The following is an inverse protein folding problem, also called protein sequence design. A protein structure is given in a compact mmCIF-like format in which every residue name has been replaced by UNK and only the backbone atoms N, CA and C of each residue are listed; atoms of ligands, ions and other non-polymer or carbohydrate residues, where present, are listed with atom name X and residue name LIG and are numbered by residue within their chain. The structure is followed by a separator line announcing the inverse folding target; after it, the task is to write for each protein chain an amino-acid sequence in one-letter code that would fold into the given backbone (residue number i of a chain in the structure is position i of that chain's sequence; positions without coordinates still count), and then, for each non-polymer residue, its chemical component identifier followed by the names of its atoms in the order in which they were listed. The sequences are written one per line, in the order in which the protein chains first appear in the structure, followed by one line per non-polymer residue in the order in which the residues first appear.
data_IF_464048982742
#
_entry.id   IF_464048982742
#
_cell.length_a   1.000
_cell.length_b   1.000
_cell.length_c   1.000
_cell.angle_alpha   90.00
_cell.angle_beta   90.00
_cell.angle_gamma   90.00
#
_symmetry.space_group_name_H-M   'P 1'
#
loop_
_entity.id
_entity.type
_entity.pdbx_description
1 polymer ?
#
# COMPACT_ATOMS: atom_id res chain seq x y z
N UNK A 1 -6.28 10.87 0.09
CA UNK A 1 -5.64 10.52 -1.26
C UNK A 1 -4.53 11.09 -2.21
N UNK A 2 -4.56 12.44 -1.93
CA UNK A 2 -3.22 13.30 -2.70
C UNK A 2 -2.24 13.65 -1.30
N UNK A 3 -1.24 14.22 -1.54
CA UNK A 3 -0.44 14.52 -0.21
C UNK A 3 -0.17 15.80 -0.09
N UNK A 4 -0.52 15.56 1.02
CA UNK A 4 -1.43 16.89 1.90
C UNK A 4 -0.21 18.17 1.64
N UNK A 5 0.97 17.84 1.52
CA UNK A 5 2.36 18.73 1.26
C UNK A 5 2.75 19.13 0.00
N UNK A 6 2.30 18.68 -1.33
CA UNK A 6 2.53 18.63 -2.60
C UNK A 6 1.67 18.25 -3.47
N UNK A 7 0.58 17.46 -2.91
CA UNK A 7 -0.13 17.26 -4.10
C UNK A 7 -0.85 16.17 -5.22
N UNK A 8 1.11 15.34 -5.06
CA UNK A 8 1.25 13.76 -5.73
C UNK A 8 -0.04 12.72 -5.07
N UNK A 9 0.52 11.92 -6.13
CA UNK A 9 -0.74 10.77 -5.90
C UNK A 9 0.66 9.44 -4.55
N UNK A 10 -0.50 8.61 -3.86
CA UNK A 10 0.78 8.06 -3.37
C UNK A 10 1.31 6.98 -3.75
N UNK A 11 2.72 6.66 -3.11
CA UNK A 11 3.25 5.40 -3.91
C UNK A 11 3.07 4.09 -2.96
N UNK A 12 3.42 4.30 -2.10
CA UNK A 12 2.47 2.35 -1.15
C UNK A 12 1.90 3.10 0.03
N UNK A 13 1.62 2.40 0.69
CA UNK A 13 0.75 2.37 2.09
C UNK A 13 1.73 1.73 3.35
N UNK A 14 1.95 1.74 4.47
CA UNK A 14 2.03 1.15 5.35
C UNK A 14 1.43 1.38 6.76
N UNK A 15 1.79 0.00 7.62
CA UNK A 15 0.82 0.03 8.96
C UNK A 15 2.31 0.20 9.61
N UNK A 16 2.00 1.36 10.92
CA UNK A 16 3.25 1.60 11.67
C UNK A 16 3.27 1.01 12.81
N UNK A 17 4.23 0.53 13.20
CA UNK A 17 4.58 -0.05 14.41
C UNK A 17 4.22 0.98 15.83
N UNK A 18 3.31 0.28 16.61
CA UNK A 18 2.76 1.14 17.89
C UNK A 18 3.17 0.45 19.01
N UNK A 19 3.48 1.66 20.01
CA UNK A 19 3.79 1.41 21.31
C UNK A 19 3.20 0.22 21.92
N UNK A 20 1.88 -0.21 21.82
CA UNK A 20 1.37 -0.76 22.16
C UNK A 20 0.22 -2.02 21.24
N UNK A 21 1.00 -3.56 21.90
CA UNK A 21 0.57 -4.61 21.26
C UNK A 21 -0.87 -4.22 20.88
N UNK A 22 -1.63 -4.26 21.96
CA UNK A 22 -3.22 -4.79 21.08
C UNK A 22 -3.49 -3.54 20.20
N UNK A 23 -3.28 -2.69 20.21
CA UNK A 23 -4.04 -2.01 19.38
C UNK A 23 -3.74 -1.76 17.51
N UNK A 24 -3.94 -1.87 16.52
CA UNK A 24 -3.55 -1.71 14.96
C UNK A 24 -3.21 -0.64 14.94
N UNK A 25 -1.92 -0.65 14.19
CA UNK A 25 -0.96 0.87 14.14
C UNK A 25 -2.25 1.57 12.91
N UNK A 26 -1.69 2.38 12.93
CA UNK A 26 -2.26 3.33 11.83
C UNK A 26 -2.01 2.99 10.31
N UNK A 27 -2.77 3.16 9.44
CA UNK A 27 -2.01 3.21 7.95
C UNK A 27 -2.02 4.86 7.64
N UNK A 28 -0.48 4.20 6.74
CA UNK A 28 0.21 5.93 6.73
C UNK A 28 0.39 5.48 5.17
N UNK A 29 0.19 6.81 3.98
CA UNK A 29 0.51 6.86 2.47
C UNK A 29 1.61 7.41 2.89
N UNK A 30 2.53 6.75 1.89
CA UNK A 30 3.81 7.87 1.12
C UNK A 30 3.69 8.15 -0.15
N UNK A 31 4.23 9.86 0.29
CA UNK A 31 4.39 10.44 -1.21
C UNK A 31 4.87 9.70 -2.25
N UNK A 32 4.87 10.01 -3.58
CA UNK A 32 5.65 9.27 -4.73
C UNK A 32 6.71 10.21 -5.19
N UNK A 33 6.82 11.61 -4.66
CA UNK A 33 7.40 12.34 -4.90
C UNK A 33 8.32 13.40 -4.13
N UNK A 34 7.47 13.50 -2.95
CA UNK A 34 8.50 14.21 -1.97
C UNK A 34 8.48 13.44 -0.62
N UNK A 35 7.80 11.98 -0.37
CA UNK A 35 8.39 11.14 0.59
C UNK A 35 7.49 11.54 1.82
N UNK A 36 6.66 12.39 1.94
CA UNK A 36 5.60 13.15 3.29
C UNK A 36 4.65 11.68 3.63
N UNK A 37 4.80 11.66 4.41
CA UNK A 37 3.84 10.21 5.30
C UNK A 37 2.71 10.99 5.60
N UNK A 38 1.58 10.47 5.26
CA UNK A 38 0.12 11.06 6.45
C UNK A 38 -0.38 9.95 6.47
N UNK A 39 -1.47 10.03 7.30
CA UNK A 39 -2.38 8.98 8.08
C UNK A 39 -3.51 8.96 7.17
N UNK A 40 -3.91 7.92 6.38
CA UNK A 40 -5.51 7.61 5.67
C UNK A 40 -6.20 6.60 6.27
N UNK A 41 -7.50 5.97 6.47
CA UNK A 41 -8.34 5.41 6.54
C UNK A 41 -7.94 3.99 5.99
N UNK A 42 -7.81 3.01 6.77
CA UNK A 42 -7.54 1.02 6.46
C UNK A 42 -8.56 1.10 5.42
N UNK A 43 -10.01 0.98 5.58
CA UNK A 43 -11.35 0.82 4.31
C UNK A 43 -11.24 1.69 3.72
N UNK A 44 -10.56 2.37 2.89
CA UNK A 44 -10.68 3.28 1.95
C UNK A 44 -9.68 3.04 0.89
N UNK A 45 -10.28 3.17 -0.61
CA UNK A 45 -9.29 3.19 -1.34
C UNK A 45 -8.33 4.61 -1.74
N UNK A 46 -7.23 4.36 -1.55
CA UNK A 46 -6.49 5.39 -1.85
C UNK A 46 -6.56 6.14 -3.10
N UNK A 47 -6.98 5.38 -4.12
CA UNK A 47 -6.90 5.76 -5.59
C UNK A 47 -8.05 6.65 -5.51
N UNK A 48 -9.33 6.17 -5.48
CA UNK A 48 -10.55 6.74 -5.70
C UNK A 48 -11.42 6.93 -4.28
N UNK A 49 -11.10 7.02 -2.95
CA UNK A 49 -12.23 7.09 -2.24
C UNK A 49 -13.52 5.92 -1.86
N UNK A 50 -13.07 4.69 -2.94
CA UNK A 50 -14.03 4.04 -1.88
C UNK A 50 -14.03 3.42 -1.17
N UNK A 51 -15.07 2.88 0.00
CA UNK A 51 -14.87 2.72 1.08
C UNK A 51 -15.83 1.72 1.67
N UNK A 52 -16.18 1.08 0.20
CA UNK A 52 -16.98 -0.33 0.65
C UNK A 52 -16.14 -1.80 0.51
N UNK A 53 -16.09 -2.08 1.38
CA UNK A 53 -14.89 -2.95 1.78
C UNK A 53 -15.36 -4.51 0.89
N UNK A 54 -16.34 -4.51 -0.13
CA UNK A 54 -16.78 -5.45 -0.56
C UNK A 54 -15.81 -5.26 -1.64
N UNK A 55 -15.73 -4.21 -2.09
CA UNK A 55 -14.87 -3.55 -3.30
C UNK A 55 -13.06 -3.38 -3.61
N UNK A 56 -13.22 -3.50 -2.37
CA UNK A 56 -11.48 -3.44 -1.55
C UNK A 56 -10.95 -4.96 -1.69
N UNK A 57 -10.19 -5.61 -2.63
CA UNK A 57 -9.66 -6.72 -2.42
C UNK A 57 -8.28 -7.00 -1.86
N UNK A 58 -7.80 -8.07 -0.76
CA UNK A 58 -6.35 -7.77 -0.63
C UNK A 58 -5.80 -9.45 -0.57
N UNK A 59 -4.61 -8.99 -1.51
CA UNK A 59 -4.09 -10.21 -2.35
C UNK A 59 -3.00 -10.23 -1.27
N UNK A 60 -2.89 -11.35 -0.22
CA UNK A 60 -1.31 -11.42 0.02
C UNK A 60 -0.55 -13.06 0.25
N UNK A 61 0.69 -12.84 -0.02
CA UNK A 61 1.66 -14.17 -0.53
C UNK A 61 2.40 -14.26 1.07
N UNK A 62 1.63 -15.59 1.67
CA UNK A 62 2.48 -15.52 3.25
C UNK A 62 4.05 -16.01 3.54
N UNK A 63 3.84 -16.72 2.73
CA UNK A 63 5.56 -17.65 2.60
C UNK A 63 6.67 -16.74 2.12
N UNK A 64 6.16 -16.08 1.13
CA UNK A 64 7.88 -15.26 0.96
C UNK A 64 7.64 -13.35 1.32
N UNK A 65 6.62 -12.88 1.17
CA UNK A 65 6.15 -11.74 1.63
C UNK A 65 5.11 -11.80 2.74
N UNK A 66 5.60 -12.27 3.87
CA UNK A 66 4.73 -12.01 5.06
C UNK A 66 4.43 -10.32 5.34
N UNK A 67 5.22 -9.68 4.79
CA UNK A 67 4.60 -8.25 6.07
C UNK A 67 4.27 -7.54 4.73
N UNK A 68 4.04 -8.18 3.46
CA UNK A 68 3.45 -7.32 2.37
C UNK A 68 2.07 -7.83 1.78
N UNK A 69 1.23 -7.29 1.17
CA UNK A 69 0.39 -7.51 0.17
C UNK A 69 -0.26 -5.99 -0.62
N UNK A 70 -1.12 -6.70 -1.10
CA UNK A 70 -1.94 -5.47 -2.55
C UNK A 70 -3.30 -5.40 -1.90
N UNK A 71 -3.33 -3.97 -1.84
CA UNK A 71 -4.59 -3.72 -1.47
C UNK A 71 -5.08 -2.60 -2.73
N UNK A 72 -6.01 -3.60 -3.48
CA UNK A 72 -7.12 -3.71 -4.32
C UNK A 72 -8.21 -2.67 -4.73
N UNK A 73 -8.70 -2.07 -5.66
CA UNK A 73 -9.86 -1.73 -5.81
C UNK A 73 -10.26 -2.11 -6.99
N UNK A 74 -11.92 -2.82 -7.13
CA UNK A 74 -12.71 -3.07 -8.17
C UNK A 74 -13.61 -1.90 -8.44
N UNK A 75 -13.63 -0.51 -7.94
CA UNK A 75 -14.41 0.52 -8.45
C UNK A 75 -13.38 1.26 -9.25
N UNK A 76 -11.95 1.61 -8.91
CA UNK A 76 -11.36 2.12 -10.02
C UNK A 76 -9.91 1.38 -10.86
N UNK A 77 -10.11 -0.19 -10.21
CA UNK A 77 -8.89 -0.94 -10.78
C UNK A 77 -7.60 -0.42 -10.69
N UNK A 78 -7.56 0.23 -9.63
CA UNK A 78 -6.43 0.51 -9.48
C UNK A 78 -5.71 -0.56 -7.99
N UNK A 79 -4.46 0.01 -7.55
CA UNK A 79 -3.82 -1.06 -6.49
C UNK A 79 -2.78 -0.24 -5.67
N UNK A 80 -2.34 -0.48 -4.59
CA UNK A 80 -0.99 -0.20 -4.60
C UNK A 80 0.04 -1.54 -3.21
N UNK A 81 0.83 -1.63 -2.61
CA UNK A 81 1.08 -1.95 -2.01
C UNK A 81 1.36 -1.72 -0.96
N UNK A 82 1.20 -2.15 0.49
CA UNK A 82 1.03 -1.92 1.68
C UNK A 82 1.90 -3.23 2.58
N UNK A 83 2.87 -2.38 3.04
CA UNK A 83 3.92 -2.94 4.07
C UNK A 83 3.47 -3.03 5.49
N UNK A 84 2.98 -4.52 6.37
CA UNK A 84 3.05 -4.03 7.99
C UNK A 84 4.23 -4.33 8.49
N UNK A 85 4.91 -3.08 8.95
CA UNK A 85 6.07 -2.55 9.79
C UNK A 85 5.94 -3.29 11.19
N UNK A 86 4.65 -4.13 11.88
CA UNK A 86 4.14 -4.47 12.78
C UNK A 86 5.30 -6.05 12.49
N UNK A 87 4.82 -6.64 11.99
CA UNK A 87 5.22 -8.25 11.66
C UNK A 87 6.85 -8.16 11.38
N UNK A 88 7.10 -6.89 10.67
CA UNK A 88 8.80 -6.75 10.51
C UNK A 88 9.33 -5.24 10.31
N UNK A 89 9.79 -5.40 11.42
CA UNK A 89 10.49 -3.68 11.98
C UNK A 89 11.58 -3.75 10.88
N UNK A 90 12.04 -4.79 10.50
CA UNK A 90 13.36 -3.88 9.71
C UNK A 90 13.47 -3.61 7.97
N UNK A 91 12.40 -4.06 8.02
CA UNK A 91 11.60 -3.40 6.66
C UNK A 91 11.62 -2.42 5.87
N UNK A 92 11.76 -1.97 4.84
CA UNK A 92 11.76 -0.69 4.50
C UNK A 92 11.22 -0.34 3.22
N UNK A 93 9.79 -0.22 3.30
CA UNK A 93 8.67 0.36 2.61
C UNK A 93 9.21 0.41 0.94
N UNK A 94 9.83 1.68 0.83
CA UNK A 94 10.84 2.42 -0.23
C UNK A 94 11.42 1.29 -1.07
N UNK A 95 12.30 0.47 -0.60
CA UNK A 95 13.41 -0.82 -1.09
C UNK A 95 12.44 -1.89 -1.03
N UNK A 96 11.59 -2.34 -0.09
CA UNK A 96 10.76 -3.63 -0.17
C UNK A 96 9.88 -2.99 -1.35
N UNK A 97 9.02 -2.02 -1.80
CA UNK A 97 8.35 -2.70 -2.71
C UNK A 97 9.09 -2.67 -4.06
N UNK A 98 10.43 -2.52 -4.53
CA UNK A 98 11.31 -3.12 -5.50
C UNK A 98 11.00 -4.43 -5.47
N UNK A 99 11.66 -4.96 -4.35
CA UNK A 99 11.63 -6.53 -4.13
C UNK A 99 10.45 -7.11 -4.34
N UNK A 100 9.56 -6.42 -4.35
CA UNK A 100 7.89 -7.18 -3.89
C UNK A 100 7.68 -7.37 -5.57
N UNK A 101 7.83 -7.64 -6.43
CA UNK A 101 7.72 -7.29 -8.03
C UNK A 101 6.55 -8.53 -8.32
N UNK A 102 6.99 -9.56 -7.77
CA UNK A 102 5.56 -10.57 -7.60
C UNK A 102 4.80 -10.53 -7.40
N UNK A 103 4.36 -9.53 -6.20
CA UNK A 103 3.00 -9.32 -6.06
C UNK A 103 2.03 -7.90 -7.02
N UNK A 104 3.55 -7.19 -7.39
CA UNK A 104 2.74 -6.60 -8.73
C UNK A 104 2.50 -7.20 -9.73
N UNK A 105 3.46 -7.85 -9.92
CA UNK A 105 2.56 -9.02 -11.22
C UNK A 105 1.26 -9.84 -11.34
N UNK A 106 1.22 -10.40 -9.82
CA UNK A 106 -0.29 -10.87 -9.38
C UNK A 106 -1.22 -10.11 -9.65
N UNK A 107 -0.97 -8.42 -8.94
CA UNK A 107 -2.45 -7.71 -9.58
C UNK A 107 -2.48 -7.04 -10.69
N UNK A 108 -1.33 -7.19 -11.81
CA UNK A 108 -1.69 -6.97 -13.15
C UNK A 108 -2.70 -7.83 -13.63
N UNK A 109 -2.17 -9.27 -13.16
CA UNK A 109 -2.89 -10.58 -13.80
C UNK A 109 -3.99 -10.28 -12.98
N UNK A 110 -4.91 -9.60 -11.95
CA UNK A 110 -6.03 -9.45 -12.08
C UNK A 110 -6.55 -8.51 -12.27
N UNK A 111 -5.81 -7.72 -13.29
CA UNK A 111 -6.55 -7.17 -14.09
C UNK A 111 -6.59 -5.31 -13.10
N UNK A 112 -5.50 -5.03 -12.16
CA UNK A 112 -5.40 -3.96 -11.60
C UNK A 112 -4.10 -3.27 -12.26
N UNK A 113 -4.31 -1.70 -12.05
CA UNK A 113 -3.07 -1.06 -12.31
C UNK A 113 -2.60 -0.35 -11.09
N UNK A 114 -1.56 -0.15 -10.92
CA UNK A 114 -0.62 0.61 -9.76
C UNK A 114 -1.22 1.75 -9.98
N UNK A 115 -1.60 2.54 -8.87
CA UNK A 115 -1.45 4.23 -8.64
C UNK A 115 -0.12 4.70 -9.30
N UNK A 116 0.74 4.67 -8.51
CA UNK A 116 1.79 4.75 -8.90
C UNK A 116 3.00 4.00 -9.01
N UNK A 117 3.55 4.04 -10.39
CA UNK A 117 4.90 3.07 -10.65
C UNK A 117 5.90 3.51 -10.11
N UNK A 118 6.85 2.59 -9.50
CA UNK A 118 8.34 2.58 -8.64
C UNK A 118 9.35 2.94 -10.08
N UNK A 119 10.66 3.33 -9.24
CA UNK A 119 11.78 3.64 -10.21
C UNK A 119 12.16 2.85 -10.92
N UNK A 120 11.53 1.21 -10.87
CA UNK A 120 11.88 0.04 -11.67
C UNK A 120 10.82 0.43 -13.08
N UNK A 121 9.58 1.63 -12.58
CA UNK A 121 8.74 0.77 -13.86
C UNK A 121 7.09 0.01 -13.77
N UNK A 122 7.53 -0.57 -12.32
CA UNK A 122 6.41 -1.14 -11.79
C UNK A 122 5.17 -0.57 -10.43
#
# INVERSE_FOLDING_TARGET
MRCPNCGALPQLSYFAVSGEALVSGPRYLVCSRCATNWIFSRMMCAGCGESNGTKLPIYQEHEHFPHARVDGCQSCHKYLLTFDLRRDTRAVPVVDEIAALPLDLYARDQGLTKITLNLMGN
#
